data_IF_664093142649
#
_entry.id   IF_664093142649
#
_cell.length_a   1.000
_cell.length_b   1.000
_cell.length_c   1.000
_cell.angle_alpha   90.00
_cell.angle_beta   90.00
_cell.angle_gamma   90.00
#
_symmetry.space_group_name_H-M   'P 1'
#
loop_
_entity.id
_entity.type
_entity.pdbx_description
1 polymer ?
#
# COMPACT_ATOMS: atom_id res chain seq x y z
N UNK A 1 -15.37 87.62 3.73
CA UNK A 1 -15.51 86.54 4.97
C UNK A 1 -16.60 86.14 4.93
N UNK A 2 -16.75 84.73 4.13
CA UNK A 2 -16.30 83.84 4.73
C UNK A 2 -16.84 83.29 5.73
N UNK A 3 -18.30 82.86 5.74
CA UNK A 3 -18.70 81.43 6.40
C UNK A 3 -19.42 80.64 6.15
N UNK A 4 -18.16 79.46 6.58
CA UNK A 4 -18.44 77.83 7.02
C UNK A 4 -20.01 77.50 6.55
N UNK A 5 -19.88 76.45 5.78
CA UNK A 5 -20.30 75.10 5.69
C UNK A 5 -20.04 74.29 5.12
N UNK A 6 -18.94 73.46 5.62
CA UNK A 6 -18.35 72.44 4.86
C UNK A 6 -18.96 71.24 5.98
N UNK A 7 -19.98 71.03 4.72
CA UNK A 7 -20.95 69.65 4.69
C UNK A 7 -19.73 68.31 5.06
N UNK A 8 -19.69 68.10 5.73
CA UNK A 8 -19.22 66.51 6.31
C UNK A 8 -19.77 65.56 4.87
N UNK A 9 -18.36 64.70 4.21
CA UNK A 9 -19.29 63.83 3.19
C UNK A 9 -19.87 62.76 4.37
N UNK A 10 -20.97 62.41 4.55
CA UNK A 10 -21.61 61.09 5.00
C UNK A 10 -20.26 60.06 4.58
N UNK A 11 -20.59 59.19 5.86
CA UNK A 11 -19.30 58.06 5.90
C UNK A 11 -20.15 57.12 4.87
N UNK A 12 -19.25 56.71 3.55
CA UNK A 12 -19.76 55.89 2.96
C UNK A 12 -19.81 54.48 3.61
N UNK A 13 -21.20 54.16 4.11
CA UNK A 13 -21.22 52.84 4.35
C UNK A 13 -21.02 51.96 2.96
N UNK A 14 -19.91 51.93 2.59
CA UNK A 14 -19.36 50.65 2.02
C UNK A 14 -20.57 49.59 2.41
N UNK A 15 -21.51 48.84 1.53
CA UNK A 15 -22.21 48.00 1.33
C UNK A 15 -21.66 46.67 0.66
N UNK A 16 -20.00 46.46 0.65
CA UNK A 16 -19.37 45.98 0.40
C UNK A 16 -19.99 44.44 0.70
N UNK A 17 -20.50 43.86 -0.32
CA UNK A 17 -21.26 42.69 -0.34
C UNK A 17 -20.26 41.98 0.07
N UNK A 18 -20.20 41.06 1.55
CA UNK A 18 -19.27 40.07 1.82
C UNK A 18 -19.52 39.20 1.15
N UNK A 19 -18.91 38.60 0.44
CA UNK A 19 -18.89 37.30 -0.76
C UNK A 19 -18.56 36.37 0.24
N UNK A 20 -19.99 35.98 0.79
CA UNK A 20 -19.57 34.39 1.39
C UNK A 20 -19.29 33.64 0.76
N UNK A 21 -18.00 32.63 1.12
CA UNK A 21 -17.73 31.69 0.01
C UNK A 21 -18.69 30.61 0.70
N UNK A 22 -18.81 29.73 0.18
CA UNK A 22 -20.02 28.63 -0.05
C UNK A 22 -19.11 27.57 0.93
N UNK A 23 -20.75 27.19 1.52
CA UNK A 23 -20.38 26.03 2.49
C UNK A 23 -19.81 24.51 1.70
N UNK A 24 -18.53 24.45 2.44
CA UNK A 24 -18.20 22.53 1.76
C UNK A 24 -19.03 21.94 2.34
N UNK A 25 -19.60 20.35 1.39
CA UNK A 25 -19.90 19.04 1.34
C UNK A 25 -19.15 18.66 2.71
N UNK A 26 -19.87 17.72 3.45
CA UNK A 26 -19.22 16.42 4.30
C UNK A 26 -18.01 15.40 4.25
N UNK A 27 -17.52 15.83 2.79
CA UNK A 27 -16.80 14.59 2.32
C UNK A 27 -17.00 13.35 2.24
N UNK A 28 -16.64 12.92 2.41
CA UNK A 28 -17.23 10.73 1.90
C UNK A 28 -15.88 10.06 2.99
N UNK A 29 -16.51 9.10 4.06
CA UNK A 29 -16.42 8.04 4.76
C UNK A 29 -16.53 6.37 4.17
N UNK A 30 -15.15 5.85 3.82
CA UNK A 30 -15.55 4.44 3.09
C UNK A 30 -14.95 3.70 4.65
N UNK A 31 -15.64 2.87 4.85
CA UNK A 31 -15.42 1.55 5.48
C UNK A 31 -15.24 0.34 5.36
N UNK A 32 -14.35 -0.50 5.02
CA UNK A 32 -14.36 -1.70 4.54
C UNK A 32 -13.68 -2.75 5.51
N UNK A 33 -14.00 -3.51 5.98
CA UNK A 33 -13.75 -4.79 7.15
C UNK A 33 -14.47 -5.90 6.87
N UNK A 34 -13.80 -7.39 7.35
CA UNK A 34 -14.48 -8.64 7.58
C UNK A 34 -15.80 -8.51 8.11
N UNK A 35 -15.72 -7.49 9.45
CA UNK A 35 -16.92 -7.02 10.26
C UNK A 35 -17.19 -5.86 10.25
N UNK A 36 -18.29 -4.59 10.54
CA UNK A 36 -17.93 -3.58 11.33
C UNK A 36 -19.18 -3.78 12.13
N UNK A 37 -19.03 -3.67 13.61
CA UNK A 37 -20.05 -3.57 14.63
C UNK A 37 -19.27 -2.47 15.23
N UNK A 38 -20.15 -2.41 16.65
CA UNK A 38 -19.89 -1.60 17.77
C UNK A 38 -21.03 -0.49 17.96
N UNK A 39 -20.78 0.34 19.05
CA UNK A 39 -21.53 1.98 18.77
C UNK A 39 -20.94 3.13 18.66
N UNK A 40 -21.27 3.81 18.16
CA UNK A 40 -20.27 5.69 17.99
C UNK A 40 -21.17 6.31 16.99
N UNK A 41 -20.30 7.53 16.33
CA UNK A 41 -21.05 8.61 15.56
C UNK A 41 -20.28 8.40 13.93
N UNK A 42 -20.98 8.22 12.94
CA UNK A 42 -19.89 8.49 11.82
C UNK A 42 -20.68 9.61 10.79
N UNK A 43 -20.14 10.73 11.00
CA UNK A 43 -20.41 12.13 10.29
C UNK A 43 -19.65 12.87 9.06
N UNK A 44 -20.24 12.82 8.58
CA UNK A 44 -19.88 13.60 6.81
C UNK A 44 -21.48 14.36 6.64
N UNK A 45 -21.53 14.84 7.21
CA UNK A 45 -22.63 15.98 7.32
C UNK A 45 -21.97 17.53 6.64
N UNK A 46 -22.70 18.07 5.83
CA UNK A 46 -22.00 19.50 5.08
C UNK A 46 -22.15 20.57 6.27
N UNK A 47 -21.22 21.51 5.82
CA UNK A 47 -20.99 22.74 6.37
C UNK A 47 -22.03 23.39 6.47
N UNK A 48 -22.47 24.03 7.88
CA UNK A 48 -23.72 25.17 7.81
C UNK A 48 -23.19 26.64 7.79
N UNK A 49 -23.73 27.36 6.98
CA UNK A 49 -23.94 28.92 7.42
C UNK A 49 -24.64 29.30 7.82
N UNK A 50 -24.50 30.58 8.84
CA UNK A 50 -26.29 31.53 9.14
C UNK A 50 -26.88 32.44 8.53
N UNK A 51 -26.16 32.50 7.08
CA UNK A 51 -27.14 34.00 6.46
C UNK A 51 -26.84 33.44 4.48
N UNK A 52 -27.67 33.37 3.99
CA UNK A 52 -29.03 32.58 3.84
C UNK A 52 -29.12 31.30 3.89
N UNK A 53 -28.72 30.62 5.74
CA UNK A 53 -28.89 29.52 5.62
C UNK A 53 -28.86 28.49 5.09
N UNK A 54 -27.76 28.31 4.07
CA UNK A 54 -27.81 27.30 2.81
C UNK A 54 -27.17 26.32 3.58
N UNK A 55 -27.54 24.76 3.86
CA UNK A 55 -26.67 23.69 4.10
C UNK A 55 -26.00 23.01 3.33
N UNK A 56 -25.07 22.88 2.82
CA UNK A 56 -23.91 21.99 2.11
C UNK A 56 -24.84 20.73 2.11
N UNK A 57 -24.37 20.36 0.91
CA UNK A 57 -25.05 18.97 1.02
C UNK A 57 -24.28 17.98 1.32
N UNK A 58 -24.57 16.90 2.08
CA UNK A 58 -24.09 15.91 2.89
C UNK A 58 -22.82 15.14 1.88
N UNK A 59 -21.88 14.63 2.63
CA UNK A 59 -21.10 13.78 1.88
C UNK A 59 -21.87 11.83 1.97
N UNK A 60 -20.86 11.54 2.13
CA UNK A 60 -21.19 10.05 1.62
C UNK A 60 -20.30 9.25 2.90
N UNK A 61 -21.33 7.85 3.30
CA UNK A 61 -21.19 7.33 4.24
C UNK A 61 -21.15 5.84 3.36
N UNK A 62 -20.44 4.81 3.39
CA UNK A 62 -20.15 3.38 2.64
C UNK A 62 -19.48 2.79 3.69
N UNK A 63 -20.10 1.83 3.74
CA UNK A 63 -19.63 0.54 4.58
C UNK A 63 -19.23 -0.49 3.79
N UNK A 64 -18.45 -1.69 3.59
CA UNK A 64 -18.48 -2.57 3.38
C UNK A 64 -18.06 -3.85 3.92
N UNK A 65 -18.50 -4.70 4.03
CA UNK A 65 -18.33 -5.97 5.00
C UNK A 65 -19.22 -6.87 4.91
N UNK A 66 -18.63 -8.68 5.10
CA UNK A 66 -19.31 -9.52 5.05
C UNK A 66 -20.49 -9.71 6.58
N UNK A 67 -20.11 -9.13 7.46
CA UNK A 67 -21.04 -8.49 8.76
C UNK A 67 -20.94 -7.56 9.10
N UNK A 68 -22.26 -6.63 8.87
CA UNK A 68 -22.77 -5.60 9.56
C UNK A 68 -23.51 -5.83 10.72
N UNK A 69 -23.10 -5.45 11.63
CA UNK A 69 -23.94 -5.19 12.99
C UNK A 69 -23.42 -3.85 13.90
N UNK A 70 -22.72 -2.81 13.39
CA UNK A 70 -22.75 -1.31 13.37
C UNK A 70 -24.49 -0.91 14.08
N UNK A 71 -24.24 -0.64 15.12
CA UNK A 71 -25.35 0.16 15.74
C UNK A 71 -25.13 1.63 16.89
N UNK A 72 -24.52 2.10 15.90
CA UNK A 72 -24.38 3.50 16.35
C UNK A 72 -25.06 4.46 15.10
N UNK A 73 -24.79 5.77 15.42
CA UNK A 73 -25.44 6.75 14.76
C UNK A 73 -24.69 7.43 13.60
N UNK A 74 -25.38 7.41 12.38
CA UNK A 74 -24.68 7.93 11.05
C UNK A 74 -25.19 8.85 10.40
N UNK A 75 -24.28 10.35 10.01
CA UNK A 75 -25.21 11.19 9.39
C UNK A 75 -24.22 11.11 8.27
N UNK A 76 -24.70 11.44 7.02
CA UNK A 76 -26.19 10.92 5.99
C UNK A 76 -25.78 9.07 6.51
N UNK A 77 -27.46 8.61 6.41
CA UNK A 77 -27.48 7.19 6.03
C UNK A 77 -26.10 6.15 5.56
N UNK A 78 -25.75 5.58 5.86
CA UNK A 78 -24.74 4.98 5.12
C UNK A 78 -25.17 3.98 3.96
N UNK A 79 -25.05 4.21 2.96
CA UNK A 79 -24.74 2.54 1.84
C UNK A 79 -24.19 1.62 2.60
N UNK A 80 -24.45 0.70 2.47
CA UNK A 80 -24.05 -0.78 2.85
C UNK A 80 -23.92 -1.96 1.34
N UNK A 81 -22.48 -2.15 1.92
CA UNK A 81 -22.58 -3.42 0.83
C UNK A 81 -21.80 -5.05 1.73
N UNK A 82 -22.73 -6.32 1.43
CA UNK A 82 -22.34 -6.88 1.40
C UNK A 82 -21.20 -7.61 1.00
N UNK A 83 -20.87 -7.16 -0.14
CA UNK A 83 -19.70 -7.56 -1.08
C UNK A 83 -18.45 -6.54 -1.10
N UNK A 84 -17.68 -6.12 -0.24
CA UNK A 84 -16.36 -5.50 -0.74
C UNK A 84 -15.94 -5.71 -1.35
N UNK A 85 -15.66 -4.47 -2.03
CA UNK A 85 -14.65 -4.33 -3.10
C UNK A 85 -13.15 -5.07 -3.36
N UNK A 86 -12.23 -5.68 -4.64
CA UNK A 86 -11.51 -6.36 -4.57
C UNK A 86 -10.56 -5.37 -3.80
N UNK A 87 -9.41 -6.11 -2.30
CA UNK A 87 -8.19 -5.74 -1.77
C UNK A 87 -6.96 -6.12 -1.96
N UNK A 88 -7.01 -4.88 -2.80
CA UNK A 88 -4.98 -4.58 -3.50
C UNK A 88 -4.43 -3.53 -2.79
N UNK A 89 -3.23 -3.91 -3.35
CA UNK A 89 -2.09 -2.91 -2.27
C UNK A 89 -3.06 -1.26 -2.95
N UNK A 90 -3.83 -1.20 -3.82
CA UNK A 90 -4.00 -0.10 -4.14
C UNK A 90 -5.47 0.18 -3.87
N UNK A 91 -5.96 -0.54 -3.05
CA UNK A 91 -7.45 -0.50 -2.86
C UNK A 91 -7.62 0.01 -1.65
N UNK A 92 -9.25 0.72 -1.24
CA UNK A 92 -9.30 1.44 -0.23
C UNK A 92 -10.82 0.90 0.92
N UNK A 93 -10.45 0.23 1.53
CA UNK A 93 -8.61 0.67 2.47
C UNK A 93 -7.76 -0.33 1.55
N UNK A 94 -6.34 0.18 1.56
CA UNK A 94 -5.07 -0.41 1.04
C UNK A 94 -5.24 -1.95 1.81
N UNK A 95 -4.48 -3.20 1.20
CA UNK A 95 -3.87 -3.91 2.43
C UNK A 95 -2.64 -3.97 2.83
N UNK A 96 -3.02 -2.57 4.05
CA UNK A 96 -2.34 -2.28 5.17
C UNK A 96 -1.63 -3.71 5.67
N UNK A 97 -0.15 -3.63 5.49
CA UNK A 97 0.86 -4.81 5.86
C UNK A 97 0.94 -5.72 5.13
N UNK A 98 0.78 -5.52 3.23
CA UNK A 98 1.40 -6.60 2.40
C UNK A 98 2.84 -6.62 2.42
N UNK A 99 3.12 -8.23 2.69
CA UNK A 99 4.32 -8.44 2.37
C UNK A 99 5.10 -7.53 0.97
N UNK A 100 6.46 -6.63 1.37
CA UNK A 100 6.70 -5.91 -0.05
C UNK A 100 8.24 -6.30 0.19
N UNK A 101 9.05 -6.19 -0.88
CA UNK A 101 10.37 -6.88 -1.02
C UNK A 101 10.82 -5.70 -2.31
N UNK A 102 11.83 -4.81 -2.04
CA UNK A 102 12.21 -3.90 -2.95
C UNK A 102 14.04 -4.06 -3.06
N UNK A 103 14.49 -3.99 -4.06
CA UNK A 103 16.37 -3.90 -4.32
C UNK A 103 16.28 -2.55 -4.05
N UNK A 104 17.06 -1.94 -2.69
CA UNK A 104 17.13 -0.61 -1.78
C UNK A 104 18.73 -0.13 -2.97
N UNK A 105 20.04 -1.00 -2.88
CA UNK A 105 21.10 -0.29 -3.13
C UNK A 105 21.53 -2.14 -4.40
N UNK A 106 22.27 -1.19 -5.04
CA UNK A 106 23.91 -2.01 -6.23
C UNK A 106 24.95 -1.16 -6.29
N UNK A 107 25.63 -1.81 -5.39
CA UNK A 107 26.91 -1.39 -5.77
C UNK A 107 27.57 -0.12 -4.63
N UNK A 108 25.93 0.06 -4.17
CA UNK A 108 25.94 1.57 -3.07
C UNK A 108 25.32 2.55 -3.61
N UNK A 109 24.71 2.14 -5.02
CA UNK A 109 23.79 3.48 -5.69
C UNK A 109 22.04 2.98 -5.08
N UNK A 110 21.69 3.44 -5.15
CA UNK A 110 20.16 3.99 -5.00
C UNK A 110 19.36 3.27 -6.62
N UNK A 111 18.58 2.60 -6.59
CA UNK A 111 17.61 2.34 -7.61
C UNK A 111 16.44 3.38 -8.09
N UNK A 112 16.48 4.09 -9.02
CA UNK A 112 14.99 4.92 -9.61
C UNK A 112 13.77 4.07 -8.68
N UNK A 113 12.60 5.19 -8.30
CA UNK A 113 11.39 4.79 -7.55
C UNK A 113 10.88 3.44 -8.21
N UNK A 114 11.05 3.55 -9.61
CA UNK A 114 10.03 2.84 -10.39
C UNK A 114 11.44 2.47 -11.57
N UNK A 115 11.90 1.55 -11.57
CA UNK A 115 12.69 0.58 -11.91
C UNK A 115 11.91 0.44 -13.23
N UNK A 116 12.60 0.09 -14.54
CA UNK A 116 12.43 -0.08 -15.83
C UNK A 116 12.28 -1.78 -16.36
N UNK A 117 13.34 -2.26 -15.57
CA UNK A 117 14.19 -3.78 -15.83
C UNK A 117 14.47 -4.04 -17.58
N UNK A 118 14.94 -3.05 -18.28
CA UNK A 118 15.27 -2.78 -19.27
C UNK A 118 16.41 -3.42 -19.70
N UNK A 119 17.29 -3.89 -20.92
CA UNK A 119 18.31 -4.21 -21.24
C UNK A 119 18.78 -3.24 -22.05
N UNK A 120 18.21 -2.58 -22.45
CA UNK A 120 18.93 -1.13 -23.33
C UNK A 120 19.11 -0.05 -22.24
N UNK A 121 18.47 0.12 -21.26
CA UNK A 121 18.81 1.36 -20.58
C UNK A 121 18.69 0.95 -19.11
N UNK A 122 20.08 0.59 -18.50
CA UNK A 122 20.01 0.61 -17.11
C UNK A 122 19.51 1.64 -16.31
N UNK A 123 18.94 1.03 -15.28
CA UNK A 123 18.13 1.44 -14.23
C UNK A 123 19.47 1.70 -13.13
N UNK A 124 20.62 1.24 -12.77
CA UNK A 124 21.65 1.70 -11.89
C UNK A 124 22.93 1.03 -12.89
N UNK A 125 23.82 1.94 -12.68
CA UNK A 125 25.26 2.09 -13.85
C UNK A 125 26.07 1.74 -12.95
N UNK A 126 26.86 1.16 -12.60
CA UNK A 126 28.16 0.23 -11.77
C UNK A 126 29.09 1.24 -12.60
N UNK A 127 29.77 2.03 -11.65
CA UNK A 127 31.48 2.69 -12.05
C UNK A 127 32.26 1.36 -12.72
N UNK A 128 32.94 1.61 -13.46
CA UNK A 128 33.88 0.69 -14.08
C UNK A 128 34.84 -0.03 -13.31
N UNK A 129 35.64 0.81 -12.03
CA UNK A 129 36.61 0.27 -11.18
C UNK A 129 35.40 -1.17 -10.29
N UNK A 130 34.34 -0.99 -10.28
CA UNK A 130 34.13 -2.00 -9.62
C UNK A 130 34.15 -3.08 -9.47
N UNK A 131 34.46 -3.49 -8.32
CA UNK A 131 34.89 -4.94 -8.13
C UNK A 131 34.04 -6.08 -8.30
N UNK A 132 34.17 -7.41 -8.78
CA UNK A 132 32.68 -8.29 -8.58
C UNK A 132 33.63 -9.27 -7.25
N UNK A 133 32.45 -9.76 -6.07
CA UNK A 133 31.49 -9.52 -6.40
C UNK A 133 30.64 -8.25 -5.85
N UNK A 134 29.37 -7.82 -6.35
CA UNK A 134 29.36 -6.51 -5.77
C UNK A 134 27.95 -6.62 -5.06
N UNK A 135 27.98 -5.68 -3.76
CA UNK A 135 26.85 -5.84 -2.88
C UNK A 135 25.70 -5.35 -3.61
N UNK A 136 24.44 -6.33 -2.99
CA UNK A 136 23.30 -6.22 -3.77
C UNK A 136 22.13 -6.08 -2.02
N UNK A 137 21.56 -4.68 -1.63
CA UNK A 137 20.65 -4.42 -0.70
C UNK A 137 19.34 -4.75 -0.98
N UNK A 138 18.70 -5.90 -0.36
CA UNK A 138 17.04 -6.10 -0.50
C UNK A 138 16.43 -5.00 1.11
N UNK A 139 15.79 -4.64 1.18
CA UNK A 139 14.78 -4.41 1.78
C UNK A 139 13.04 -4.90 1.73
N UNK A 140 12.54 -5.71 3.34
CA UNK A 140 11.64 -6.25 2.96
C UNK A 140 10.53 -5.72 4.35
N UNK A 141 9.94 -5.49 3.79
CA UNK A 141 8.50 -5.08 4.82
C UNK A 141 7.38 -6.08 4.88
N UNK A 142 7.31 -5.92 6.38
CA UNK A 142 5.89 -6.97 6.70
C UNK A 142 6.52 -8.96 6.41
N UNK A 143 7.98 -9.12 6.39
CA UNK A 143 8.17 -10.02 6.26
C UNK A 143 8.97 -10.79 7.65
N UNK A 144 9.27 -12.05 7.84
CA UNK A 144 9.57 -12.47 9.27
C UNK A 144 10.98 -12.17 9.09
N UNK A 145 11.97 -11.46 10.22
CA UNK A 145 12.97 -11.19 10.52
C UNK A 145 13.94 -12.82 10.38
N UNK A 146 15.18 -12.88 9.94
CA UNK A 146 15.60 -13.84 9.46
C UNK A 146 15.68 -14.52 8.07
N UNK A 147 14.40 -14.22 7.44
CA UNK A 147 14.44 -14.35 5.96
C UNK A 147 15.66 -14.57 4.73
N UNK A 148 15.75 -15.50 4.10
CA UNK A 148 16.50 -15.55 3.58
C UNK A 148 16.18 -15.62 2.14
N UNK A 149 16.77 -14.80 0.90
CA UNK A 149 15.94 -14.35 -0.20
C UNK A 149 17.24 -14.63 -1.14
N UNK A 150 16.66 -15.46 -2.43
CA UNK A 150 17.29 -15.70 -3.69
C UNK A 150 16.79 -14.67 -4.52
N UNK A 151 18.36 -14.32 -4.74
CA UNK A 151 18.72 -13.14 -5.92
C UNK A 151 18.86 -13.77 -7.35
N UNK A 152 17.99 -13.45 -8.01
CA UNK A 152 18.12 -14.10 -9.72
C UNK A 152 18.95 -12.77 -10.86
N UNK A 153 20.44 -13.35 -10.98
CA UNK A 153 20.64 -11.97 -12.31
C UNK A 153 20.21 -12.28 -13.76
N UNK A 154 19.88 -12.46 -14.19
CA UNK A 154 19.35 -11.83 -15.73
C UNK A 154 20.37 -11.67 -16.77
N UNK A 155 21.29 -11.93 -17.01
CA UNK A 155 22.05 -10.85 -17.99
C UNK A 155 21.52 -10.83 -19.25
N UNK A 156 22.07 -10.18 -20.13
CA UNK A 156 21.13 -9.49 -21.61
C UNK A 156 21.86 -10.57 -22.41
N UNK A 157 23.63 -10.95 -22.29
CA UNK A 157 24.05 -11.93 -22.92
C UNK A 157 24.85 -12.96 -22.74
N UNK A 158 24.11 -13.30 -21.50
CA UNK A 158 25.22 -15.03 -20.66
C UNK A 158 23.65 -15.60 -19.46
N UNK A 159 24.07 -16.50 -19.42
CA UNK A 159 23.00 -17.40 -18.46
C UNK A 159 22.70 -16.73 -17.16
N UNK A 160 21.14 -16.94 -17.20
CA UNK A 160 20.90 -16.74 -15.80
C UNK A 160 21.55 -17.34 -14.55
N UNK A 161 21.91 -16.56 -13.26
CA UNK A 161 22.61 -17.27 -12.06
C UNK A 161 22.08 -16.52 -10.57
N UNK A 162 21.65 -17.51 -10.07
CA UNK A 162 21.00 -17.13 -8.84
C UNK A 162 21.76 -17.17 -7.42
N UNK A 163 21.86 -16.21 -6.94
CA UNK A 163 22.92 -16.20 -5.14
C UNK A 163 21.39 -15.69 -3.98
N UNK A 164 22.00 -16.37 -2.89
CA UNK A 164 21.22 -16.34 -1.24
C UNK A 164 21.57 -15.43 -0.88
N UNK A 165 21.26 -14.47 -0.38
CA UNK A 165 21.69 -13.21 0.85
C UNK A 165 21.43 -13.93 2.23
N UNK A 166 22.50 -13.54 3.23
CA UNK A 166 22.06 -13.30 4.46
C UNK A 166 20.92 -13.35 4.71
N UNK A 167 20.68 -14.07 6.51
CA UNK A 167 19.31 -13.96 6.90
C UNK A 167 18.72 -12.34 6.57
N UNK A 168 18.02 -12.23 6.70
CA UNK A 168 17.34 -10.87 6.83
C UNK A 168 17.54 -10.02 8.71
N UNK A 169 17.80 -8.76 8.70
CA UNK A 169 17.94 -7.99 10.21
C UNK A 169 17.31 -6.62 10.14
N UNK A 170 16.86 -6.35 11.69
CA UNK A 170 16.13 -5.59 11.52
C UNK A 170 14.62 -5.86 11.97
N UNK A 171 13.31 -5.54 11.77
CA UNK A 171 12.38 -5.53 12.17
C UNK A 171 11.43 -6.07 11.45
N UNK A 172 10.02 -6.81 11.76
CA UNK A 172 9.09 -7.14 10.76
C UNK A 172 8.72 -5.80 10.00
N UNK A 173 8.76 -4.96 10.51
CA UNK A 173 7.82 -4.17 9.32
C UNK A 173 9.13 -3.49 8.53
N UNK A 174 10.43 -3.57 8.50
CA UNK A 174 11.70 -3.58 8.07
C UNK A 174 12.07 -4.13 8.50
N UNK A 175 12.73 -4.75 7.35
CA UNK A 175 14.09 -5.65 7.39
C UNK A 175 15.14 -5.44 6.07
N UNK A 176 16.23 -5.89 6.77
CA UNK A 176 17.83 -5.60 5.77
C UNK A 176 18.21 -7.30 5.08
N UNK A 177 18.51 -7.46 4.21
CA UNK A 177 19.36 -8.80 3.52
C UNK A 177 19.99 -7.79 2.56
N UNK A 178 21.37 -8.66 2.34
CA UNK A 178 22.42 -8.31 1.46
C UNK A 178 22.62 -9.81 1.09
N UNK A 179 23.07 -9.40 -0.48
CA UNK A 179 24.11 -10.51 -1.27
C UNK A 179 25.24 -10.16 -2.10
N UNK A 180 26.21 -10.75 -2.32
CA UNK A 180 27.02 -11.13 -2.80
C UNK A 180 26.86 -11.32 -4.31
N UNK A 181 26.86 -10.28 -5.32
CA UNK A 181 26.21 -11.01 -6.60
C UNK A 181 27.54 -10.48 -7.54
N UNK A 182 27.85 -11.60 -8.20
CA UNK A 182 28.43 -11.54 -9.72
C UNK A 182 28.23 -10.93 -10.76
N UNK A 183 28.54 -9.89 -11.29
CA UNK A 183 27.84 -8.65 -12.86
C UNK A 183 28.86 -9.38 -14.08
N UNK A 184 28.43 -9.87 -14.80
CA UNK A 184 29.42 -10.04 -16.24
C UNK A 184 29.15 -8.47 -16.76
N UNK A 185 30.68 -8.61 -17.16
CA UNK A 185 30.95 -6.97 -17.33
C UNK A 185 30.60 -6.51 -18.27
N UNK A 186 30.17 -5.33 -18.64
CA UNK A 186 30.23 -4.10 -19.93
C UNK A 186 28.56 -4.80 -21.07
N UNK A 187 27.40 -5.33 -19.66
CA UNK A 187 26.86 -5.97 -20.07
C UNK A 187 25.35 -5.41 -18.84
N UNK A 188 24.05 -5.25 -19.53
CA UNK A 188 22.76 -4.93 -18.08
C UNK A 188 22.42 -6.44 -18.11
N UNK A 189 22.40 -6.31 -16.83
CA UNK A 189 21.83 -7.29 -16.13
C UNK A 189 20.10 -7.33 -15.06
N UNK A 190 19.02 -8.16 -15.74
CA UNK A 190 18.25 -7.72 -14.62
C UNK A 190 17.79 -8.29 -13.59
N UNK A 191 17.35 -8.11 -12.72
CA UNK A 191 17.87 -8.46 -11.47
C UNK A 191 16.12 -8.89 -10.71
N UNK A 192 16.02 -9.94 -10.56
CA UNK A 192 14.85 -10.24 -9.11
C UNK A 192 15.01 -11.11 -8.08
N UNK A 193 14.54 -11.14 -7.58
CA UNK A 193 14.37 -11.46 -5.87
C UNK A 193 13.33 -12.29 -5.57
N UNK A 194 12.99 -13.57 -5.25
CA UNK A 194 11.92 -14.22 -4.67
C UNK A 194 12.26 -14.58 -3.00
N UNK A 195 11.15 -14.42 -1.83
CA UNK A 195 11.38 -15.20 -0.89
C UNK A 195 10.44 -16.42 -0.65
N UNK A 196 10.58 -17.58 -0.22
CA UNK A 196 9.39 -18.45 0.47
C UNK A 196 9.29 -18.38 2.01
N UNK A 197 8.04 -17.90 2.40
CA UNK A 197 8.25 -18.15 4.18
C UNK A 197 6.99 -18.73 4.42
N UNK A 198 7.18 -19.74 5.51
CA UNK A 198 5.90 -21.07 6.02
C UNK A 198 5.47 -19.92 7.32
N UNK A 199 4.24 -20.02 7.70
CA UNK A 199 4.02 -19.48 8.76
C UNK A 199 3.09 -20.20 9.64
N UNK A 200 3.82 -21.48 9.88
CA UNK A 200 3.35 -22.60 11.01
C UNK A 200 2.19 -22.22 11.82
N UNK A 201 1.97 -21.07 12.36
CA UNK A 201 1.09 -20.43 13.66
C UNK A 201 -0.31 -20.04 12.30
N UNK A 202 0.04 -20.06 11.60
CA UNK A 202 -0.93 -19.43 10.89
C UNK A 202 -2.14 -20.08 9.76
N UNK A 203 -1.23 -21.17 9.06
CA UNK A 203 -1.98 -21.72 7.98
C UNK A 203 -3.19 -22.20 8.66
N UNK A 204 -4.29 -22.12 9.52
CA UNK A 204 -5.59 -21.66 9.64
C UNK A 204 -5.94 -20.97 10.07
N UNK A 205 -5.41 -19.64 9.26
CA UNK A 205 -5.90 -18.19 9.72
C UNK A 205 -5.45 -17.78 7.96
N UNK A 206 -4.98 -18.17 7.18
CA UNK A 206 -5.10 -18.41 5.86
C UNK A 206 -6.65 -18.93 5.24
N UNK A 207 -6.98 -18.13 3.83
CA UNK A 207 -7.93 -18.92 3.58
C UNK A 207 -7.71 -20.06 2.71
N UNK A 208 -8.57 -21.45 2.92
CA UNK A 208 -8.39 -22.28 2.19
C UNK A 208 -8.79 -22.02 0.55
N UNK A 209 -7.39 -22.25 -0.30
CA UNK A 209 -7.76 -22.57 -1.53
C UNK A 209 -8.17 -23.57 -2.45
N UNK A 210 -9.31 -23.58 -2.54
CA UNK A 210 -10.16 -24.54 -3.20
C UNK A 210 -10.30 -25.75 -2.15
N UNK A 211 -10.35 -25.56 -0.93
CA UNK A 211 -10.64 -26.46 -0.08
C UNK A 211 -8.90 -27.16 0.77
N UNK A 212 -7.67 -26.18 0.07
CA UNK A 212 -6.67 -26.78 0.51
C UNK A 212 -5.83 -25.61 0.93
N UNK A 213 -5.26 -25.92 2.18
CA UNK A 213 -4.16 -24.92 3.11
C UNK A 213 -3.02 -24.31 2.04
N UNK A 214 -3.28 -22.97 2.29
CA UNK A 214 -1.82 -22.38 2.00
C UNK A 214 -0.63 -22.99 2.47
N UNK A 215 0.19 -23.21 1.96
CA UNK A 215 1.59 -23.57 2.84
C UNK A 215 2.59 -22.38 2.82
N UNK A 216 2.77 -21.78 2.07
CA UNK A 216 3.64 -20.45 2.05
C UNK A 216 3.03 -19.85 1.35
N UNK A 217 3.78 -18.01 1.43
CA UNK A 217 3.52 -17.30 0.73
C UNK A 217 4.88 -17.05 -0.02
N UNK A 218 4.90 -16.77 -1.32
CA UNK A 218 6.25 -15.87 -1.91
C UNK A 218 6.35 -14.58 -2.57
N UNK A 219 6.89 -14.31 -2.06
CA UNK A 219 7.45 -12.62 -2.17
C UNK A 219 8.27 -12.26 -3.65
N UNK A 220 7.80 -11.38 -4.47
CA UNK A 220 9.01 -11.36 -5.88
C UNK A 220 8.89 -9.78 -5.58
N UNK A 221 10.12 -9.45 -5.67
CA UNK A 221 10.67 -8.17 -6.35
C UNK A 221 11.40 -8.32 -7.68
N UNK A 222 10.63 -8.03 -8.50
CA UNK A 222 11.61 -8.02 -10.10
C UNK A 222 11.85 -6.49 -10.15
N UNK A 223 12.89 -5.70 -10.57
CA UNK A 223 13.18 -4.77 -10.96
C UNK A 223 12.10 -4.26 -12.18
N UNK A 224 11.20 -3.44 -12.53
CA UNK A 224 10.55 -3.01 -13.51
C UNK A 224 9.14 -2.90 -12.85
N UNK A 225 9.04 -3.96 -11.92
CA UNK A 225 7.43 -4.22 -11.39
C UNK A 225 7.31 -3.71 -9.59
N UNK A 226 6.06 -3.68 -9.11
CA UNK A 226 5.64 -3.99 -8.19
C UNK A 226 6.09 -4.98 -7.46
N UNK A 227 6.63 -5.25 -5.87
CA UNK A 227 6.50 -6.37 -5.16
C UNK A 227 5.08 -7.19 -5.64
N UNK A 228 5.40 -8.43 -5.80
CA UNK A 228 3.76 -9.25 -5.64
C UNK A 228 4.10 -10.05 -4.98
N UNK A 229 3.00 -10.83 -4.48
CA UNK A 229 2.20 -11.82 -3.54
C UNK A 229 1.83 -12.48 -3.72
N UNK A 230 2.37 -13.76 -3.60
CA UNK A 230 1.63 -15.23 -4.34
C UNK A 230 1.26 -16.18 -3.16
N UNK A 231 0.45 -16.42 -3.15
CA UNK A 231 -0.05 -17.96 -2.36
C UNK A 231 0.04 -19.07 -2.78
N UNK A 232 0.92 -20.10 -2.35
CA UNK A 232 1.12 -21.76 -2.59
C UNK A 232 0.90 -22.20 -1.63
N UNK A 233 -0.21 -23.45 -2.30
CA UNK A 233 -0.82 -24.35 -1.40
C UNK A 233 -0.14 -25.74 -1.27
N UNK A 234 0.23 -26.63 -0.38
CA UNK A 234 0.52 -27.69 0.04
C UNK A 234 0.94 -28.64 -1.22
N UNK A 235 0.03 -28.69 -2.12
CA UNK A 235 0.00 -29.51 -3.50
C UNK A 235 1.27 -28.62 -4.78
N UNK A 236 1.38 -27.50 -4.26
CA UNK A 236 2.35 -25.93 -5.34
C UNK A 236 1.76 -25.44 -6.14
N UNK A 237 -0.13 -25.07 -5.55
CA UNK A 237 -1.28 -24.54 -6.97
C UNK A 237 -0.52 -22.62 -6.33
N UNK A 238 -0.47 -22.37 -7.57
CA UNK A 238 -0.15 -20.72 -7.33
C UNK A 238 -1.32 -19.60 -7.05
N UNK A 239 -1.51 -18.87 -6.83
CA UNK A 239 -2.47 -17.76 -6.87
C UNK A 239 -2.04 -16.67 -6.72
N UNK A 240 -2.31 -15.65 -7.03
CA UNK A 240 -2.26 -14.31 -7.25
C UNK A 240 -3.74 -13.91 -6.16
N UNK A 241 -3.46 -12.62 -4.68
CA UNK A 241 -4.32 -12.72 -4.08
C UNK A 241 -5.23 -11.70 -4.95
N UNK A 242 -5.20 -11.08 -5.78
CA UNK A 242 -6.39 -10.64 -6.25
C UNK A 242 -7.56 -11.64 -7.47
N UNK A 243 -7.32 -12.70 -7.08
CA UNK A 243 -7.64 -13.80 -8.19
C UNK A 243 -8.06 -14.78 -7.00
N UNK A 244 -8.25 -13.97 -6.08
CA UNK A 244 -9.17 -14.88 -4.46
C UNK A 244 -10.39 -14.60 -4.56
N UNK A 245 -11.56 -15.24 -4.05
CA UNK A 245 -12.40 -14.33 -3.90
C UNK A 245 -12.39 -13.35 -2.66
N UNK A 246 -13.30 -12.68 -2.71
CA UNK A 246 -13.24 -11.25 -1.98
C UNK A 246 -13.32 -11.41 -0.66
N UNK A 247 -13.99 -12.51 0.06
CA UNK A 247 -13.52 -13.18 1.46
C UNK A 247 -12.65 -13.70 1.79
N UNK A 248 -11.92 -14.68 0.43
CA UNK A 248 -10.53 -14.90 1.25
C UNK A 248 -9.66 -13.95 1.12
N UNK A 249 -9.84 -12.97 0.30
CA UNK A 249 -8.74 -11.63 0.03
C UNK A 249 -8.83 -10.89 1.58
N UNK A 250 -10.05 -10.92 2.03
CA UNK A 250 -9.94 -10.28 3.34
C UNK A 250 -9.72 -10.76 4.66
N UNK A 251 -9.53 -12.31 4.10
CA UNK A 251 -9.11 -13.35 5.48
C UNK A 251 -7.54 -13.67 5.51
N UNK A 252 -6.68 -13.25 4.03
CA UNK A 252 -5.28 -12.85 4.25
C UNK A 252 -5.37 -12.16 4.29
N UNK A 253 -5.79 -10.51 4.13
CA UNK A 253 -5.56 -9.28 4.66
C UNK A 253 -5.17 -9.47 6.36
N UNK A 254 -6.47 -9.91 6.97
CA UNK A 254 -6.42 -10.02 8.27
C UNK A 254 -5.36 -11.13 9.09
N UNK A 255 -5.49 -12.15 8.49
CA UNK A 255 -4.05 -13.23 8.77
C UNK A 255 -3.00 -12.21 8.66
N UNK A 256 -2.54 -11.65 7.34
CA UNK A 256 -1.10 -10.94 7.38
C UNK A 256 -1.12 -9.32 8.85
N UNK A 257 -2.12 -8.79 8.68
CA UNK A 257 -2.39 -7.82 9.91
C UNK A 257 -2.30 -8.15 11.34
N UNK A 258 -2.14 -9.69 11.62
CA UNK A 258 -2.15 -10.46 13.03
C UNK A 258 -0.57 -10.44 12.95
N UNK A 259 0.35 -10.68 11.97
CA UNK A 259 1.71 -10.77 11.92
C UNK A 259 2.38 -9.52 12.51
N UNK A 260 2.16 -8.49 11.84
CA UNK A 260 2.43 -7.21 12.94
C UNK A 260 2.02 -7.04 14.54
N UNK A 261 1.62 -7.46 14.64
CA UNK A 261 0.88 -7.47 16.18
C UNK A 261 1.39 -8.21 17.36
N UNK A 262 2.04 -9.71 16.71
CA UNK A 262 2.47 -10.93 17.15
C UNK A 262 3.57 -10.64 18.09
N UNK A 263 4.70 -9.48 18.51
CA UNK A 263 5.91 -9.22 18.74
C UNK A 263 6.10 -8.20 19.63
#
# INVERSE_FOLDING_TARGET
>A
MDELSKTRPDPIRSADPIRSAGTGSGGAIRLVAPQVSGTGTLDASGGFHCFPSALAGPGRIRLEAFTQTFTGVSDPAPSVSAAPGPVTAASTPALLNAPTLTFTSVGGMAPPGTPTASYTTADVSLPAATTNPVSVVLTAANLPVGTVFTVRVIPQFAAPTSVVTGSSTGTFATSTATASVSFPPGQVSVLSAVANFTLPQLASRFPLMDGEEVDRIAVAATYGELSTVTLVTKSGKELHPDQLPVSDQLKLAAALGTLSERR
#
